data_IF_813577367914
#
_entry.id   IF_813577367914
#
_cell.length_a   1.000
_cell.length_b   1.000
_cell.length_c   1.000
_cell.angle_alpha   90.00
_cell.angle_beta   90.00
_cell.angle_gamma   90.00
#
_symmetry.space_group_name_H-M   'P 1'
#
loop_
_entity.id
_entity.type
_entity.pdbx_description
1 polymer ?
#
# COMPACT_ATOMS: atom_id res chain seq x y z
N UNK A 1 -9.27 -17.32 -25.38
CA UNK A 1 -8.79 -18.07 -24.67
C UNK A 1 -8.67 -17.46 -22.77
N UNK A 2 -9.65 -17.99 -22.34
CA UNK A 2 -9.22 -17.79 -20.83
C UNK A 2 -8.39 -17.67 -20.22
N UNK A 3 -8.30 -17.08 -19.44
CA UNK A 3 -7.16 -16.30 -18.03
C UNK A 3 -7.21 -17.15 -16.97
N UNK A 4 -6.20 -17.75 -17.06
CA UNK A 4 -6.06 -18.42 -15.57
C UNK A 4 -5.86 -17.94 -14.42
N UNK A 5 -6.13 -18.87 -13.04
CA UNK A 5 -5.96 -18.17 -11.84
C UNK A 5 -4.48 -17.14 -11.99
N UNK A 6 -3.44 -17.56 -12.06
CA UNK A 6 -2.28 -17.26 -11.88
C UNK A 6 -1.86 -15.87 -13.11
N UNK A 7 -2.82 -15.96 -13.96
CA UNK A 7 -2.47 -14.66 -15.14
C UNK A 7 -3.09 -13.27 -14.52
N UNK A 8 -4.48 -14.22 -13.78
CA UNK A 8 -5.01 -13.06 -13.04
C UNK A 8 -4.33 -12.44 -12.05
N UNK A 9 -3.89 -13.16 -10.71
CA UNK A 9 -2.92 -12.71 -9.37
C UNK A 9 -2.09 -11.34 -9.63
N UNK A 10 -1.15 -12.00 -10.79
CA UNK A 10 -0.27 -10.94 -10.83
C UNK A 10 -0.50 -9.74 -11.05
N UNK A 11 -1.27 -9.24 -11.84
CA UNK A 11 -1.99 -7.79 -12.37
C UNK A 11 -2.95 -7.50 -11.09
N UNK A 12 -3.41 -8.45 -10.31
CA UNK A 12 -4.22 -7.88 -9.07
C UNK A 12 -3.76 -7.97 -8.07
N UNK A 13 -2.54 -8.05 -7.74
CA UNK A 13 -1.49 -8.28 -6.58
C UNK A 13 -0.87 -6.57 -7.02
N UNK A 14 -0.85 -6.86 -8.39
CA UNK A 14 -0.17 -5.36 -8.66
C UNK A 14 -0.94 -4.14 -8.52
N UNK A 15 -2.28 -4.02 -8.48
CA UNK A 15 -3.67 -2.81 -8.76
C UNK A 15 -3.75 -2.97 -7.28
N UNK A 16 -2.93 -3.51 -6.20
CA UNK A 16 -4.10 -3.74 -5.36
C UNK A 16 -1.75 -2.70 -4.49
N UNK A 17 -1.29 -2.95 -4.49
CA UNK A 17 0.08 -2.42 -4.21
C UNK A 17 -0.02 -1.15 -4.46
N UNK A 18 -0.89 -0.61 -5.84
CA UNK A 18 -0.52 0.66 -6.71
C UNK A 18 -1.83 1.32 -5.61
N UNK A 19 -3.32 0.67 -5.51
CA UNK A 19 -3.60 1.56 -4.20
C UNK A 19 -3.09 1.60 -2.92
N UNK A 20 -2.63 1.30 -2.44
CA UNK A 20 -2.05 0.84 -1.24
C UNK A 20 -1.15 2.41 -1.02
N UNK A 21 -0.62 2.35 -1.89
CA UNK A 21 0.51 3.16 -1.69
C UNK A 21 0.11 4.48 -2.63
N UNK A 22 -1.18 4.88 -3.00
CA UNK A 22 -1.81 6.13 -3.18
C UNK A 22 -2.54 6.51 -1.88
N UNK A 23 -3.14 5.64 -0.91
CA UNK A 23 -3.86 5.78 0.37
C UNK A 23 -2.91 5.92 1.30
N UNK A 24 -1.49 5.42 1.17
CA UNK A 24 -0.89 5.86 2.52
C UNK A 24 -0.04 7.40 1.82
N UNK A 25 -0.01 7.62 1.01
CA UNK A 25 0.17 9.00 -0.10
C UNK A 25 -0.62 9.88 0.61
N UNK A 26 -1.87 9.85 0.81
CA UNK A 26 -2.81 10.51 1.02
C UNK A 26 -3.08 10.76 2.08
N UNK A 27 -3.47 9.94 3.23
CA UNK A 27 -3.13 9.73 4.58
C UNK A 27 -2.02 10.58 4.90
N UNK A 28 -0.70 9.90 4.68
CA UNK A 28 0.08 10.98 4.74
C UNK A 28 0.24 12.64 4.90
N UNK A 29 -0.51 12.84 3.89
CA UNK A 29 -0.73 14.08 3.21
C UNK A 29 -1.82 14.76 4.54
N UNK A 30 -2.69 14.16 4.90
CA UNK A 30 -3.83 14.86 5.36
C UNK A 30 -3.49 14.77 6.69
N UNK A 31 -2.80 13.71 7.02
CA UNK A 31 -2.34 13.65 8.48
C UNK A 31 -1.59 14.82 8.79
N UNK A 32 -0.54 15.08 8.10
CA UNK A 32 0.04 16.54 8.04
C UNK A 32 -0.56 17.34 8.27
N UNK A 33 -1.52 17.79 7.44
CA UNK A 33 -2.71 19.19 7.29
C UNK A 33 -3.57 19.24 8.90
N UNK A 34 -3.62 17.81 9.33
CA UNK A 34 -4.78 17.42 10.57
C UNK A 34 -3.74 18.18 11.75
N UNK A 35 -2.21 17.68 11.55
CA UNK A 35 -1.22 17.93 13.06
C UNK A 35 -1.09 19.98 12.80
N UNK A 36 -0.92 19.74 11.90
CA UNK A 36 -1.02 21.83 11.78
C UNK A 36 -2.02 22.40 12.00
N UNK A 37 -3.14 21.87 12.10
CA UNK A 37 -4.53 22.17 12.66
C UNK A 37 -4.69 21.98 14.51
N UNK A 38 -3.52 21.43 14.39
CA UNK A 38 -3.82 20.99 16.09
C UNK A 38 -4.15 19.68 16.16
N UNK A 39 -4.39 19.02 15.69
CA UNK A 39 -4.89 17.22 15.86
C UNK A 39 -3.80 16.09 15.65
N UNK A 40 -2.67 16.28 16.61
CA UNK A 40 -1.75 15.91 16.84
C UNK A 40 -1.99 14.52 17.23
N UNK A 41 -2.81 14.70 17.99
CA UNK A 41 -2.99 12.82 18.46
C UNK A 41 -3.99 12.11 17.28
N UNK A 42 -4.88 12.90 16.56
CA UNK A 42 -5.61 12.15 15.64
C UNK A 42 -4.74 11.70 14.08
N UNK A 43 -3.38 12.98 13.89
CA UNK A 43 -2.38 12.98 13.18
C UNK A 43 -1.24 11.45 13.56
N UNK A 44 -1.17 11.18 14.97
CA UNK A 44 -0.20 10.50 15.49
C UNK A 44 -1.06 8.95 15.25
N UNK A 45 -2.29 8.55 15.57
CA UNK A 45 -3.39 7.31 15.66
C UNK A 45 -3.28 7.02 14.22
N UNK A 46 -3.18 8.02 13.11
CA UNK A 46 -3.18 7.87 11.46
C UNK A 46 -2.25 6.93 10.94
N UNK A 47 -0.85 7.96 11.32
CA UNK A 47 0.11 7.54 11.10
C UNK A 47 0.90 6.07 11.48
N UNK A 48 0.52 5.99 12.54
CA UNK A 48 0.79 4.32 13.52
C UNK A 48 -0.60 3.63 12.89
N UNK A 49 -1.58 3.72 12.00
CA UNK A 49 -2.41 3.41 11.64
C UNK A 49 -1.99 2.56 10.17
N UNK A 50 -1.21 3.38 9.47
CA UNK A 50 -0.28 3.09 8.38
C UNK A 50 0.82 2.06 8.43
N UNK A 51 1.25 1.93 9.78
CA UNK A 51 2.84 0.96 9.75
C UNK A 51 2.27 -0.22 9.24
N UNK A 52 1.36 -0.96 9.80
CA UNK A 52 1.44 -2.19 8.80
C UNK A 52 1.03 -2.37 7.58
N UNK A 53 0.34 -1.19 7.21
CA UNK A 53 0.31 -1.35 5.54
C UNK A 53 1.54 -1.13 4.93
N UNK A 54 2.37 -0.13 5.73
CA UNK A 54 4.14 0.69 5.07
C UNK A 54 4.80 -1.41 5.00
N UNK A 55 4.66 -1.89 5.96
CA UNK A 55 5.35 -2.96 6.47
C UNK A 55 5.15 -4.47 5.05
N UNK A 56 3.70 -4.34 5.03
CA UNK A 56 2.86 -5.33 3.65
C UNK A 56 3.04 -4.41 2.72
N UNK A 57 3.38 -3.39 2.11
CA UNK A 57 4.15 -2.85 0.99
C UNK A 57 5.25 -3.56 0.63
N UNK A 58 6.34 -3.83 1.00
CA UNK A 58 7.69 -3.98 1.15
C UNK A 58 7.51 -5.89 0.97
N UNK A 59 6.69 -6.16 1.46
CA UNK A 59 6.08 -7.55 0.89
C UNK A 59 5.87 -7.77 -0.01
N UNK A 60 4.98 -6.86 -0.45
CA UNK A 60 4.09 -6.97 -2.06
C UNK A 60 5.02 -7.00 -2.84
N UNK A 61 5.60 -5.78 -3.06
CA UNK A 61 6.81 -5.73 -3.78
C UNK A 61 7.77 -6.75 -3.96
N UNK A 62 8.10 -7.24 -3.11
CA UNK A 62 9.37 -8.62 -2.99
C UNK A 62 8.35 -9.21 -3.73
N UNK A 63 6.94 -10.06 -3.41
CA UNK A 63 6.88 -11.22 -3.85
C UNK A 63 6.29 -10.66 -5.10
N UNK A 64 6.07 -9.63 -5.57
CA UNK A 64 5.92 -9.23 -7.16
C UNK A 64 7.27 -9.36 -8.22
N UNK A 65 8.47 -9.08 -7.24
CA UNK A 65 9.39 -9.17 -7.64
C UNK A 65 9.66 -10.63 -8.28
N UNK A 66 9.89 -11.15 -7.42
CA UNK A 66 9.75 -12.90 -7.35
C UNK A 66 9.13 -13.58 -8.62
N UNK A 67 7.60 -13.27 -8.70
CA UNK A 67 6.86 -13.39 -9.42
C UNK A 67 7.14 -12.89 -11.30
N UNK A 68 7.25 -11.89 -11.10
CA UNK A 68 7.85 -11.91 -12.24
C UNK A 68 9.34 -11.94 -12.81
N UNK A 69 9.99 -12.12 -11.55
CA UNK A 69 11.34 -13.19 -12.07
C UNK A 69 11.49 -14.49 -11.85
N UNK A 70 10.82 -15.07 -11.49
CA UNK A 70 10.44 -16.81 -11.45
C UNK A 70 9.49 -17.31 -12.88
N UNK A 71 9.84 -18.72 -12.91
CA UNK A 71 8.99 -19.13 -14.15
C UNK A 71 8.94 -20.18 -13.59
#
# INVERSE_FOLDING_TARGET
>A
MPLSDADLIHPLIRAINENQLALESAINELSGWIERQGGVEASRNARAALEPISRNDAFIKISLMMLESGD
#
